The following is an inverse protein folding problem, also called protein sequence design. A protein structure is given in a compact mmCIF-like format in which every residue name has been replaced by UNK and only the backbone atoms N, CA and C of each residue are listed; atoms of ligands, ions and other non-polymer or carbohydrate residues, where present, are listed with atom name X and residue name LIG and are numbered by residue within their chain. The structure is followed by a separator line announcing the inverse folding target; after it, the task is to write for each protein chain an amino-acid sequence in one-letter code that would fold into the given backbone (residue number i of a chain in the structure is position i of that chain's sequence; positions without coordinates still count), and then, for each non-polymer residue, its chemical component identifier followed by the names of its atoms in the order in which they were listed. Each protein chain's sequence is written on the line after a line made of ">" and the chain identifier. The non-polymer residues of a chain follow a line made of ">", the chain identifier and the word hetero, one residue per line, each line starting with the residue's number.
data_IF_650832387497
#
_entry.id   IF_650832387497
#
_cell.length_a   1.000
_cell.length_b   1.000
_cell.length_c   1.000
_cell.angle_alpha   90.00
_cell.angle_beta   90.00
_cell.angle_gamma   90.00
#
_symmetry.space_group_name_H-M   'P 1'
#
loop_
_entity.id
_entity.type
_entity.pdbx_description
1 polymer ?
#
# COMPACT_ATOMS: atom_id res chain seq x y z
N UNK A 1 2.03 -18.38 51.32
CA UNK A 1 1.71 -18.18 50.02
C UNK A 1 1.00 -16.94 49.82
N UNK A 2 0.07 -16.51 49.99
CA UNK A 2 -0.83 -15.38 50.16
C UNK A 2 0.01 -14.30 49.54
N UNK A 3 1.44 -13.71 50.19
CA UNK A 3 1.68 -12.93 49.48
C UNK A 3 2.87 -13.06 47.85
N UNK A 4 2.70 -14.40 47.55
CA UNK A 4 3.10 -14.58 45.93
C UNK A 4 1.94 -14.47 45.30
N UNK A 5 1.07 -14.91 45.87
CA UNK A 5 -0.37 -15.00 45.14
C UNK A 5 -0.79 -13.53 44.75
N UNK A 6 -0.38 -12.50 45.76
CA UNK A 6 -0.73 -10.87 45.44
C UNK A 6 0.40 -10.44 44.83
N UNK A 7 1.91 -11.04 44.28
CA UNK A 7 3.26 -10.18 43.81
C UNK A 7 2.32 -10.96 42.03
N UNK A 8 2.06 -11.82 41.98
CA UNK A 8 1.83 -12.08 40.93
C UNK A 8 0.70 -11.41 39.68
N UNK A 9 -0.59 -10.86 40.81
CA UNK A 9 -1.61 -10.63 40.73
C UNK A 9 -1.49 -8.70 40.16
N UNK A 10 -0.57 -8.40 41.08
CA UNK A 10 -0.17 -7.14 40.70
C UNK A 10 0.72 -6.55 39.51
N UNK A 11 1.83 -8.14 39.23
CA UNK A 11 2.45 -8.08 37.77
C UNK A 11 1.61 -7.95 37.18
N UNK A 12 0.57 -8.89 36.70
CA UNK A 12 -0.44 -8.61 35.53
C UNK A 12 -1.52 -7.80 35.65
N UNK A 13 -1.70 -6.76 36.58
CA UNK A 13 -2.26 -5.69 36.47
C UNK A 13 -1.81 -4.56 36.25
N UNK A 14 -0.29 -4.71 36.26
CA UNK A 14 0.71 -3.66 36.21
C UNK A 14 1.07 -3.60 34.10
N UNK A 15 1.40 -5.21 33.83
CA UNK A 15 1.16 -5.09 32.14
C UNK A 15 0.13 -4.58 31.48
N UNK A 16 -1.28 -5.34 31.98
CA UNK A 16 -2.72 -4.78 31.55
C UNK A 16 -2.82 -3.44 31.35
N UNK A 17 -2.52 -2.51 32.60
CA UNK A 17 -2.71 -1.11 32.25
C UNK A 17 -1.62 -0.38 31.43
N UNK A 18 -0.61 -1.20 31.12
CA UNK A 18 0.53 -0.61 30.36
C UNK A 18 0.17 -1.25 29.31
N UNK A 19 -0.22 -2.12 28.62
CA UNK A 19 -0.41 -2.19 27.23
C UNK A 19 -2.12 -1.75 26.74
N UNK A 20 -2.41 -1.39 27.73
CA UNK A 20 -3.95 -0.46 27.33
C UNK A 20 -3.48 0.79 28.04
N UNK A 21 -2.74 1.22 28.64
CA UNK A 21 -2.36 2.73 27.96
C UNK A 21 -1.32 3.13 26.78
N UNK A 22 -0.28 2.18 26.81
CA UNK A 22 0.59 1.81 24.72
C UNK A 22 -0.29 2.16 23.94
N UNK A 23 -1.74 1.38 24.04
CA UNK A 23 -3.05 1.27 23.00
C UNK A 23 -3.48 1.92 22.85
N UNK A 24 -3.42 2.60 23.94
CA UNK A 24 -4.56 4.29 23.90
C UNK A 24 -3.81 5.37 23.94
N UNK A 25 -2.57 5.66 23.70
CA UNK A 25 -1.88 6.54 23.64
C UNK A 25 -1.32 6.47 22.57
N UNK A 26 -1.58 5.70 21.60
CA UNK A 26 -1.35 5.25 20.33
C UNK A 26 -2.56 5.51 19.54
N UNK A 27 -3.80 5.25 20.48
CA UNK A 27 -5.14 6.05 19.95
C UNK A 27 -5.55 7.55 20.09
N UNK A 28 -5.15 7.94 21.40
CA UNK A 28 -4.94 9.39 21.10
C UNK A 28 -4.87 10.28 20.55
N UNK A 29 -3.92 9.86 19.20
CA UNK A 29 -3.62 10.81 18.33
C UNK A 29 -4.85 10.96 17.40
N UNK A 30 -5.85 10.32 17.57
CA UNK A 30 -7.13 10.24 16.39
C UNK A 30 -8.15 10.18 16.76
N UNK A 31 -9.34 11.76 17.65
CA UNK A 31 -10.28 11.50 18.19
C UNK A 31 -10.68 13.14 18.23
N UNK A 32 -10.83 13.83 17.51
CA UNK A 32 -11.37 14.92 17.65
C UNK A 32 -12.42 15.30 15.79
N UNK A 33 -13.39 16.05 16.31
CA UNK A 33 -14.53 15.85 15.49
C UNK A 33 -14.42 16.88 14.18
N UNK A 34 -15.53 16.82 12.82
CA UNK A 34 -15.56 17.67 12.29
C UNK A 34 -15.21 18.98 12.70
N UNK A 35 -14.46 19.71 11.90
CA UNK A 35 -13.72 20.99 11.73
C UNK A 35 -12.21 21.05 11.15
N UNK A 36 -12.05 22.34 10.30
CA UNK A 36 -11.57 22.29 8.82
C UNK A 36 -10.71 20.94 8.79
N UNK A 37 -10.78 20.43 7.48
CA UNK A 37 -10.17 18.81 7.00
C UNK A 37 -8.52 19.52 7.55
N UNK A 38 -8.30 18.17 8.37
CA UNK A 38 -6.60 18.34 8.81
C UNK A 38 -5.79 17.67 7.95
N UNK A 39 -5.10 17.97 7.74
CA UNK A 39 -3.93 17.34 6.86
C UNK A 39 -3.25 15.85 7.46
N UNK A 40 -3.97 15.82 8.91
CA UNK A 40 -3.84 14.24 9.61
C UNK A 40 -4.75 13.54 8.52
N UNK A 41 -6.10 13.69 8.10
CA UNK A 41 -7.02 13.02 6.90
C UNK A 41 -6.69 12.52 5.90
N UNK A 42 -5.91 13.86 5.27
CA UNK A 42 -5.42 13.73 3.97
C UNK A 42 -4.72 12.91 4.16
N UNK A 43 -3.35 12.92 4.74
CA UNK A 43 -2.63 11.89 4.72
C UNK A 43 -3.04 10.61 5.26
N UNK A 44 -4.21 10.10 6.11
CA UNK A 44 -4.57 8.66 6.43
C UNK A 44 -5.14 8.12 5.19
N UNK A 45 -6.16 9.50 4.03
CA UNK A 45 -6.49 8.73 3.37
C UNK A 45 -5.14 8.20 2.17
N UNK A 46 -4.15 8.91 1.84
CA UNK A 46 -2.91 8.72 1.58
C UNK A 46 -2.49 7.60 1.58
N UNK A 47 -2.56 7.54 3.07
CA UNK A 47 -1.64 6.27 3.64
C UNK A 47 -2.86 4.52 3.25
N UNK A 48 -4.22 5.39 3.27
CA UNK A 48 -4.90 3.74 3.08
C UNK A 48 -5.01 3.48 1.64
N UNK A 49 -4.74 4.26 1.18
CA UNK A 49 -4.87 4.50 -1.10
C UNK A 49 -3.74 3.69 -1.13
N UNK A 50 -2.33 4.00 -0.45
CA UNK A 50 -1.57 3.41 -0.77
C UNK A 50 -1.04 2.07 -0.35
N UNK A 51 -1.96 1.76 1.30
CA UNK A 51 -1.94 0.47 1.37
C UNK A 51 -2.58 -0.70 0.43
N UNK A 52 -4.00 -0.22 -0.06
CA UNK A 52 -4.91 -0.85 -1.12
C UNK A 52 -4.01 -1.20 -2.29
N UNK A 53 -3.16 0.28 -2.60
CA UNK A 53 -2.45 0.07 -3.49
C UNK A 53 -1.45 -0.96 -3.72
N UNK A 54 -0.92 -1.52 -2.18
CA UNK A 54 -0.03 -2.56 -2.43
C UNK A 54 -0.08 -3.93 -2.60
N UNK A 55 -1.68 -3.85 -1.88
CA UNK A 55 -2.36 -5.39 -1.77
C UNK A 55 -2.82 -5.44 -3.19
N UNK A 56 -3.40 -4.57 -3.95
CA UNK A 56 -3.31 -4.77 -5.23
C UNK A 56 -2.42 -5.18 -6.70
N UNK A 57 -1.03 -4.19 -6.25
CA UNK A 57 0.04 -4.63 -7.11
C UNK A 57 0.54 -5.93 -6.56
N UNK A 58 0.55 -6.38 -5.51
CA UNK A 58 0.98 -8.01 -4.68
C UNK A 58 -0.39 -9.21 -5.81
N UNK A 59 -1.38 -8.55 -5.55
CA UNK A 59 -2.10 -9.77 -6.40
C UNK A 59 -2.22 -9.75 -7.86
N UNK A 60 -1.96 -8.42 -8.94
CA UNK A 60 -2.06 -8.50 -9.98
C UNK A 60 -0.29 -8.28 -10.60
N UNK A 61 0.46 -7.75 -9.96
CA UNK A 61 1.42 -7.10 -10.78
C UNK A 61 3.07 -7.87 -10.55
N UNK A 62 2.99 -8.79 -9.06
CA UNK A 62 4.27 -9.16 -8.25
C UNK A 62 4.64 -10.63 -9.28
N UNK A 63 3.70 -11.09 -9.89
CA UNK A 63 4.73 -12.22 -10.49
C UNK A 63 5.08 -11.97 -11.77
N UNK A 64 5.11 -10.74 -12.14
CA UNK A 64 6.53 -10.83 -13.04
C UNK A 64 7.28 -8.69 -12.63
N UNK A 65 6.80 -8.44 -11.92
CA UNK A 65 7.24 -7.13 -11.40
C UNK A 65 7.49 -6.84 -10.26
N UNK A 66 9.04 -6.68 -9.61
CA UNK A 66 9.41 -5.85 -8.48
C UNK A 66 9.47 -4.78 -8.40
N UNK A 67 9.47 -3.74 -7.45
CA UNK A 67 9.47 -2.49 -7.61
C UNK A 67 10.62 -1.75 -6.86
N UNK A 68 11.54 -2.80 -6.07
CA UNK A 68 12.95 -2.61 -6.06
C UNK A 68 13.95 -4.23 -6.14
N UNK A 69 15.22 -3.46 -6.16
CA UNK A 69 15.79 -5.01 -6.95
C UNK A 69 16.22 -4.72 -8.63
N UNK A 70 17.32 -5.65 -8.86
CA UNK A 70 17.55 -6.20 -10.15
C UNK A 70 16.76 -7.27 -10.50
N UNK A 71 15.43 -7.40 -11.41
CA UNK A 71 15.06 -8.46 -12.06
C UNK A 71 14.23 -8.19 -13.78
N UNK A 72 14.60 -9.37 -14.47
CA UNK A 72 13.92 -9.23 -15.96
C UNK A 72 12.77 -9.31 -15.58
N UNK A 73 11.63 -8.57 -16.73
CA UNK A 73 11.60 -7.65 -17.29
C UNK A 73 11.73 -6.17 -16.64
N UNK A 74 12.31 -5.26 -17.38
CA UNK A 74 13.09 -4.06 -17.05
C UNK A 74 12.43 -3.63 -15.82
N UNK A 75 13.03 -2.87 -14.90
CA UNK A 75 12.37 -2.33 -13.30
C UNK A 75 11.51 -1.48 -14.16
N UNK A 76 10.17 -1.21 -13.42
CA UNK A 76 9.18 -0.47 -13.74
C UNK A 76 9.47 0.88 -13.48
N UNK A 77 10.73 1.38 -12.94
CA UNK A 77 11.24 2.66 -12.17
C UNK A 77 11.54 3.09 -13.71
N UNK A 78 12.14 2.76 -14.51
CA UNK A 78 12.75 3.43 -15.73
C UNK A 78 11.28 3.53 -16.66
N UNK A 79 10.79 3.33 -16.63
CA UNK A 79 9.39 3.80 -17.85
C UNK A 79 8.11 4.47 -17.07
N UNK A 80 7.96 3.62 -15.71
CA UNK A 80 6.74 4.53 -15.41
C UNK A 80 6.74 5.89 -15.41
N UNK A 81 7.78 7.15 -14.79
CA UNK A 81 7.67 8.36 -15.02
C UNK A 81 7.29 8.60 -16.61
N UNK A 82 7.14 7.72 -17.69
CA UNK A 82 6.80 8.27 -18.76
C UNK A 82 5.04 8.21 -18.62
N UNK A 83 4.60 7.79 -18.09
CA UNK A 83 2.94 7.64 -17.76
C UNK A 83 2.41 8.74 -16.73
N UNK A 84 1.30 9.47 -17.05
CA UNK A 84 0.28 9.56 -16.13
C UNK A 84 -0.77 8.83 -15.61
N UNK A 85 -1.62 8.98 -15.08
CA UNK A 85 -2.59 8.21 -14.75
C UNK A 85 -3.65 7.80 -15.42
N UNK A 86 -3.88 8.52 -16.25
CA UNK A 86 -5.06 8.35 -17.57
C UNK A 86 -4.20 7.26 -18.41
N UNK A 87 -3.14 7.61 -18.99
CA UNK A 87 -1.96 6.58 -19.80
C UNK A 87 -1.61 4.96 -19.23
N UNK A 88 -1.51 5.63 -17.49
CA UNK A 88 -1.24 4.00 -17.36
C UNK A 88 -2.50 3.46 -17.11
N UNK A 89 -3.73 3.86 -16.64
CA UNK A 89 -4.96 3.18 -16.96
C UNK A 89 -5.26 2.29 -18.15
N UNK A 90 -5.37 3.08 -19.40
CA UNK A 90 -5.33 2.72 -20.69
C UNK A 90 -4.18 1.54 -20.97
N UNK A 91 -2.83 1.62 -20.68
CA UNK A 91 -1.79 0.59 -20.69
C UNK A 91 -2.32 -0.68 -19.43
N UNK A 92 -2.71 -0.68 -18.30
CA UNK A 92 -2.84 -1.68 -17.99
C UNK A 92 -4.67 -2.72 -18.41
N UNK A 93 -5.50 -1.66 -18.95
CA UNK A 93 -6.51 -1.90 -19.57
C UNK A 93 -6.51 -2.41 -21.35
N UNK A 94 -5.36 -2.12 -22.27
CA UNK A 94 -5.53 -1.76 -23.59
C UNK A 94 -5.03 -3.49 -24.01
N UNK A 95 -5.81 -4.53 -24.29
CA UNK A 95 -5.89 -5.73 -25.20
C UNK A 95 -5.22 -5.77 -26.15
N UNK A 96 -5.35 -4.40 -26.79
CA UNK A 96 -4.22 -4.26 -28.22
C UNK A 96 -3.12 -3.56 -28.24
N UNK A 97 -2.02 -4.64 -28.37
CA UNK A 97 -0.37 -4.29 -27.64
C UNK A 97 0.24 -4.80 -29.00
N UNK A 98 0.80 -3.84 -29.94
CA UNK A 98 1.51 -4.57 -30.83
C UNK A 98 2.35 -3.60 -31.01
N UNK A 99 3.69 -4.14 -30.20
CA UNK A 99 4.64 -3.51 -29.63
C UNK A 99 5.82 -4.55 -30.08
N UNK A 100 6.32 -4.57 -31.15
CA UNK A 100 7.79 -5.08 -31.62
C UNK A 100 8.69 -4.95 -30.36
N UNK A 101 8.75 -6.18 -29.27
CA UNK A 101 9.89 -5.97 -28.56
C UNK A 101 11.37 -7.04 -28.53
N UNK A 102 11.84 -6.75 -28.51
CA UNK A 102 13.49 -7.46 -29.13
C UNK A 102 14.05 -8.76 -28.01
N UNK A 103 12.73 -9.03 -27.00
CA UNK A 103 12.52 -9.73 -26.33
C UNK A 103 11.67 -10.99 -25.94
N UNK A 104 10.99 -11.12 -27.22
CA UNK A 104 9.98 -12.03 -27.93
C UNK A 104 9.18 -12.62 -26.74
N UNK A 105 7.87 -11.67 -27.08
CA UNK A 105 6.63 -11.71 -26.14
C UNK A 105 6.84 -11.97 -24.47
N UNK A 106 7.59 -11.55 -23.59
CA UNK A 106 7.36 -11.10 -22.29
C UNK A 106 6.77 -9.76 -22.25
N UNK A 107 5.13 -9.51 -22.71
CA UNK A 107 4.24 -7.78 -22.24
C UNK A 107 3.67 -8.22 -21.14
N UNK A 108 3.26 -7.29 -20.59
CA UNK A 108 2.47 -7.11 -19.25
C UNK A 108 1.03 -7.92 -19.89
N UNK A 109 0.48 -8.56 -19.08
CA UNK A 109 -1.00 -9.16 -19.46
C UNK A 109 -2.09 -7.55 -19.24
N UNK A 110 -3.07 -8.08 -20.51
CA UNK A 110 -4.08 -6.86 -20.14
C UNK A 110 -5.32 -7.01 -18.64
N UNK A 111 -5.29 -6.53 -18.11
CA UNK A 111 -6.42 -6.07 -16.57
C UNK A 111 -7.84 -5.49 -17.29
N UNK A 112 -8.57 -6.12 -18.06
CA UNK A 112 -9.86 -5.21 -18.45
C UNK A 112 -10.37 -5.38 -17.40
N UNK A 113 -10.76 -6.33 -16.54
CA UNK A 113 -11.46 -6.33 -15.50
C UNK A 113 -11.14 -5.80 -14.11
N UNK A 114 -9.73 -5.01 -14.09
CA UNK A 114 -9.40 -4.35 -13.10
C UNK A 114 -10.28 -2.93 -13.57
N UNK A 115 -11.07 -2.24 -12.31
CA UNK A 115 -11.54 -0.87 -11.91
C UNK A 115 -10.85 0.18 -12.12
N UNK A 116 -10.90 1.13 -12.41
CA UNK A 116 -10.22 2.33 -12.81
C UNK A 116 -9.79 2.72 -11.17
N UNK A 117 -10.37 2.80 -10.06
CA UNK A 117 -9.79 3.24 -8.81
C UNK A 117 -9.00 2.13 -8.36
N UNK A 118 -8.83 0.74 -8.83
CA UNK A 118 -8.10 0.02 -8.58
C UNK A 118 -6.53 0.17 -8.79
N UNK A 119 -6.82 0.97 -9.95
CA UNK A 119 -5.74 0.61 -10.89
C UNK A 119 -4.88 2.15 -10.45
N UNK A 120 -5.71 3.00 -10.09
CA UNK A 120 -5.06 4.16 -9.63
C UNK A 120 -4.48 3.88 -8.10
N UNK A 121 -5.23 3.12 -7.08
CA UNK A 121 -4.17 2.46 -5.85
C UNK A 121 -2.97 2.14 -6.36
N UNK A 122 -3.26 1.68 -7.43
CA UNK A 122 -1.48 0.90 -8.01
C UNK A 122 -0.86 1.99 -8.65
N UNK A 123 -1.27 2.88 -9.08
CA UNK A 123 -0.15 3.96 -10.00
C UNK A 123 0.24 5.02 -8.67
N UNK A 124 -0.24 4.93 -7.40
CA UNK A 124 -0.08 6.09 -6.37
C UNK A 124 0.57 5.22 -5.57
N UNK A 125 0.48 4.03 -5.83
CA UNK A 125 1.47 3.26 -4.23
C UNK A 125 2.87 3.12 -5.65
N UNK A 126 2.64 2.54 -6.72
CA UNK A 126 4.34 2.84 -7.49
C UNK A 126 4.73 4.53 -7.22
N UNK A 127 3.62 5.16 -7.71
CA UNK A 127 4.37 6.93 -7.45
C UNK A 127 5.00 6.59 -6.52
N UNK A 128 4.71 6.68 -5.41
CA UNK A 128 4.61 6.57 -3.83
C UNK A 128 6.38 6.21 -3.16
N UNK A 129 6.17 4.28 -4.13
CA UNK A 129 7.55 3.48 -4.01
C UNK A 129 8.61 4.05 -4.66
N UNK A 130 8.90 4.52 -5.64
CA UNK A 130 9.86 4.62 -6.80
C UNK A 130 10.04 6.46 -6.44
N UNK A 131 9.86 7.24 -5.67
CA UNK A 131 10.08 8.60 -5.33
C UNK A 131 10.90 8.30 -3.72
#
# INVERSE_FOLDING_TARGET
>A
MLKKIVFIFALVVIFGLGSLYFVNKNRISVRGTQDPEPISSIRQILDDDILEGRRQFKINCTACHKLQGIVDPPLLQNNFKNYNLEKFQQFVKNEKRNRENMFGNTECMPFPDLSDKKIEYIYNYIAYSLN
#
